data_IF_479231115969
#
_entry.id   IF_479231115969
#
_cell.length_a   1.000
_cell.length_b   1.000
_cell.length_c   1.000
_cell.angle_alpha   90.00
_cell.angle_beta   90.00
_cell.angle_gamma   90.00
#
_symmetry.space_group_name_H-M   'P 1'
#
loop_
_entity.id
_entity.type
_entity.pdbx_description
1 polymer ?
#
# COMPACT_ATOMS: atom_id res chain seq x y z
N UNK A 1 8.00 -33.91 0.29
CA UNK A 1 6.82 -33.53 -0.69
C UNK A 1 6.63 -32.11 -0.19
N UNK A 2 6.99 -31.01 -1.66
CA UNK A 2 6.88 -29.65 -1.48
C UNK A 2 5.53 -28.80 -2.51
N UNK A 3 4.20 -29.12 -1.77
CA UNK A 3 3.19 -29.40 -2.43
C UNK A 3 2.07 -27.72 -1.64
N UNK A 4 2.77 -27.18 -0.69
CA UNK A 4 2.34 -26.15 0.06
C UNK A 4 3.12 -24.37 0.21
N UNK A 5 1.87 -23.70 0.05
CA UNK A 5 2.94 -22.45 -0.51
C UNK A 5 1.84 -21.21 0.41
N UNK A 6 3.19 -20.45 0.96
CA UNK A 6 1.97 -19.08 1.98
C UNK A 6 2.16 -18.20 0.83
N UNK A 7 0.79 -17.52 0.51
CA UNK A 7 0.79 -17.01 -0.74
C UNK A 7 0.04 -15.47 -0.50
N UNK A 8 0.13 -14.43 -0.77
CA UNK A 8 -1.42 -13.22 -0.73
C UNK A 8 -2.40 -13.35 -1.51
N UNK A 9 -3.17 -12.63 -0.58
CA UNK A 9 -4.85 -13.10 -1.75
C UNK A 9 -4.39 -12.62 -3.25
N UNK A 10 -3.36 -11.82 -3.53
CA UNK A 10 -2.94 -11.21 -4.95
C UNK A 10 -2.66 -12.31 -5.86
N UNK A 11 -1.40 -13.41 -5.36
CA UNK A 11 -0.80 -14.08 -5.99
C UNK A 11 -2.04 -15.50 -5.85
N UNK A 12 -3.15 -15.56 -5.07
CA UNK A 12 -3.60 -16.92 -5.17
C UNK A 12 -4.74 -16.55 -6.12
N UNK A 13 -5.35 -15.39 -6.40
CA UNK A 13 -5.68 -14.73 -7.75
C UNK A 13 -5.27 -14.98 -8.72
N UNK A 14 -3.82 -14.78 -9.00
CA UNK A 14 -3.13 -14.83 -10.36
C UNK A 14 -3.10 -16.56 -10.47
N UNK A 15 -2.77 -17.51 -9.60
CA UNK A 15 -3.02 -19.06 -9.73
C UNK A 15 -4.55 -19.55 -10.19
N UNK A 16 -5.47 -18.48 -9.35
CA UNK A 16 -6.58 -19.00 -10.02
C UNK A 16 -6.90 -18.64 -11.47
N UNK A 17 -6.44 -17.48 -11.71
CA UNK A 17 -6.54 -17.06 -13.01
C UNK A 17 -5.51 -17.83 -14.54
N UNK A 18 -4.45 -18.75 -13.86
CA UNK A 18 -3.57 -19.00 -14.42
C UNK A 18 -3.02 -20.55 -13.68
N UNK A 19 -4.15 -21.80 -13.69
CA UNK A 19 -3.82 -22.60 -12.39
C UNK A 19 -2.56 -23.69 -13.08
N UNK A 20 -1.38 -23.10 -12.53
CA UNK A 20 -0.04 -23.92 -12.30
C UNK A 20 0.05 -25.30 -11.94
N UNK A 21 0.42 -26.38 -12.22
CA UNK A 21 0.11 -27.66 -11.65
C UNK A 21 1.60 -28.17 -10.49
N UNK A 22 1.84 -28.44 -10.05
CA UNK A 22 3.00 -28.22 -9.05
C UNK A 22 4.56 -28.65 -9.63
N UNK A 23 4.63 -29.45 -10.62
CA UNK A 23 5.93 -29.91 -11.74
C UNK A 23 6.38 -28.16 -11.93
N UNK A 24 5.37 -27.15 -12.40
CA UNK A 24 5.60 -25.94 -12.80
C UNK A 24 5.66 -24.96 -11.67
N UNK A 25 5.14 -25.23 -10.55
CA UNK A 25 5.72 -24.29 -9.21
C UNK A 25 6.35 -22.80 -9.35
N UNK A 26 7.64 -23.88 -9.10
CA UNK A 26 8.92 -23.46 -9.21
C UNK A 26 9.65 -21.91 -10.22
N UNK A 27 8.45 -22.51 -11.01
CA UNK A 27 8.60 -21.21 -12.48
C UNK A 27 7.62 -20.55 -12.36
N UNK A 28 6.74 -20.54 -11.66
CA UNK A 28 5.29 -19.39 -11.67
C UNK A 28 5.32 -18.19 -11.45
N UNK A 29 5.92 -17.32 -12.23
CA UNK A 29 6.24 -16.13 -11.70
C UNK A 29 5.44 -15.13 -10.71
N UNK A 30 4.26 -14.92 -10.56
CA UNK A 30 3.36 -14.93 -9.83
C UNK A 30 3.65 -14.78 -7.77
N UNK A 31 4.26 -16.11 -7.50
CA UNK A 31 4.65 -16.51 -6.89
C UNK A 31 6.49 -16.63 -6.36
N UNK A 32 7.18 -15.72 -7.50
CA UNK A 32 8.20 -15.70 -7.29
C UNK A 32 8.78 -14.45 -6.16
N UNK A 33 9.29 -13.70 -5.69
CA UNK A 33 10.04 -12.71 -4.77
C UNK A 33 10.76 -11.63 -5.71
N UNK A 34 10.43 -11.75 -6.99
CA UNK A 34 10.67 -10.48 -7.73
C UNK A 34 10.16 -8.59 -7.23
N UNK A 35 10.99 -8.15 -6.55
CA UNK A 35 10.28 -6.89 -5.71
C UNK A 35 11.19 -5.73 -6.38
N UNK A 36 11.96 -5.74 -7.41
CA UNK A 36 13.02 -4.24 -7.81
C UNK A 36 11.93 -2.99 -7.68
N UNK A 37 10.90 -3.17 -8.61
CA UNK A 37 10.18 -2.02 -8.59
C UNK A 37 9.23 -1.65 -7.05
N UNK A 38 9.43 -2.32 -6.23
CA UNK A 38 9.15 -1.79 -5.10
C UNK A 38 9.85 -0.19 -4.33
N UNK A 39 9.48 0.66 -3.56
CA UNK A 39 10.09 1.52 -3.06
C UNK A 39 11.02 0.99 -2.01
N UNK A 40 12.11 1.57 -1.74
CA UNK A 40 13.52 0.90 -0.79
C UNK A 40 12.21 1.36 0.55
N UNK A 41 12.96 0.23 1.28
CA UNK A 41 12.88 0.40 3.01
C UNK A 41 12.77 1.59 3.51
N UNK A 42 11.91 1.97 3.61
CA UNK A 42 12.03 3.45 4.90
C UNK A 42 12.63 2.99 6.26
N UNK A 43 13.46 3.50 6.69
CA UNK A 43 13.85 2.76 7.92
C UNK A 43 14.04 4.32 9.06
N UNK A 44 14.03 5.11 8.80
CA UNK A 44 13.60 6.38 9.50
C UNK A 44 12.27 7.40 8.93
N UNK A 45 10.97 6.18 9.77
CA UNK A 45 9.53 7.27 9.66
C UNK A 45 9.70 8.19 10.11
N UNK A 46 8.54 9.48 9.79
CA UNK A 46 8.17 10.48 10.44
C UNK A 46 7.11 10.38 11.25
N UNK A 47 7.05 10.87 12.56
CA UNK A 47 6.19 11.12 13.17
C UNK A 47 5.36 12.43 12.79
N UNK A 48 4.03 12.67 12.14
CA UNK A 48 3.64 13.54 12.17
C UNK A 48 2.32 13.88 13.34
N UNK A 49 2.25 14.93 13.53
CA UNK A 49 0.95 15.33 14.84
C UNK A 49 -0.03 16.39 14.16
N UNK A 50 -0.80 15.82 13.72
CA UNK A 50 -2.26 16.18 12.87
C UNK A 50 -3.52 16.11 13.26
N UNK A 51 -3.95 17.28 13.00
CA UNK A 51 -5.64 17.89 13.52
C UNK A 51 -6.78 17.04 12.90
N UNK A 52 -7.51 16.87 13.92
CA UNK A 52 -8.57 15.91 13.07
C UNK A 52 -10.09 15.96 14.42
N UNK A 53 -10.82 16.50 13.32
CA UNK A 53 -11.93 16.99 14.43
C UNK A 53 -12.18 17.33 15.95
N UNK A 54 -11.93 16.26 17.17
CA UNK A 54 -11.73 16.72 18.79
C UNK A 54 -10.49 16.57 18.93
N UNK A 55 -9.46 16.27 17.97
CA UNK A 55 -7.54 16.28 18.72
C UNK A 55 -6.64 16.07 17.71
N UNK A 56 -5.52 16.19 18.34
CA UNK A 56 -4.37 15.70 17.59
C UNK A 56 -4.55 14.11 17.46
N UNK A 57 -4.22 13.56 15.63
CA UNK A 57 -3.69 12.09 16.01
C UNK A 57 -2.33 12.06 15.47
N UNK A 58 -1.32 11.02 15.36
CA UNK A 58 -0.36 10.93 15.32
C UNK A 58 -0.04 10.06 14.12
N UNK A 59 0.44 10.34 12.70
CA UNK A 59 0.94 9.60 11.76
C UNK A 59 1.86 8.72 11.82
N UNK A 60 2.55 7.69 11.31
CA UNK A 60 3.52 7.64 11.12
C UNK A 60 3.95 7.04 9.88
N UNK A 61 4.19 7.74 8.85
CA UNK A 61 4.85 7.18 7.33
C UNK A 61 5.81 7.79 6.71
N UNK A 62 6.82 7.02 6.02
CA UNK A 62 7.76 7.63 5.43
C UNK A 62 7.52 8.15 4.06
N UNK A 63 6.34 9.20 3.88
CA UNK A 63 6.18 10.36 2.59
C UNK A 63 6.45 11.71 3.29
N UNK A 64 5.61 12.80 2.97
CA UNK A 64 5.61 14.04 3.54
C UNK A 64 4.56 13.77 4.49
N UNK A 65 4.68 14.70 5.39
CA UNK A 65 3.19 14.96 6.37
C UNK A 65 2.38 15.62 5.42
N UNK A 66 1.05 14.98 5.56
CA UNK A 66 -0.63 15.62 5.16
C UNK A 66 -0.66 17.00 5.86
N UNK A 67 -1.65 17.70 5.29
CA UNK A 67 -2.06 19.24 6.22
C UNK A 67 -2.90 18.44 7.08
N UNK A 68 -3.70 17.66 7.11
CA UNK A 68 -4.67 16.99 7.95
C UNK A 68 -4.45 15.65 7.96
N UNK A 69 -5.65 15.25 9.41
CA UNK A 69 -5.25 13.53 9.18
C UNK A 69 -6.18 13.22 8.62
N UNK A 70 -5.94 11.97 7.54
CA UNK A 70 -6.07 11.89 6.67
C UNK A 70 -7.87 10.70 6.83
N UNK A 71 -8.80 11.22 6.15
CA UNK A 71 -10.26 10.84 6.59
C UNK A 71 -10.88 10.51 5.41
N UNK A 72 -12.39 9.79 5.69
CA UNK A 72 -13.01 9.82 4.57
C UNK A 72 -13.54 11.39 4.29
N UNK A 73 -13.48 11.70 2.83
CA UNK A 73 -13.71 13.31 1.86
C UNK A 73 -12.62 14.36 2.28
N UNK A 74 -11.23 13.76 3.34
CA UNK A 74 -10.29 14.80 2.98
C UNK A 74 -8.80 14.10 3.52
N UNK A 75 -8.71 13.72 2.55
CA UNK A 75 -7.01 12.32 2.00
C UNK A 75 -6.09 13.45 3.27
N UNK A 76 -6.02 14.37 3.34
CA UNK A 76 -4.90 15.80 3.69
C UNK A 76 -3.68 15.78 3.09
N UNK A 77 -4.22 15.33 1.54
CA UNK A 77 -3.10 15.82 0.20
C UNK A 77 -3.54 16.93 -0.84
N UNK A 78 -2.86 17.83 -0.79
CA UNK A 78 -3.25 18.73 -1.89
C UNK A 78 -2.89 18.03 -3.09
N UNK A 79 -4.42 17.51 -4.19
CA UNK A 79 -4.34 17.10 -5.68
C UNK A 79 -5.21 17.99 -6.09
N UNK A 80 -4.92 18.65 -7.13
CA UNK A 80 -5.51 19.35 -8.29
C UNK A 80 -6.52 18.51 -8.78
N UNK A 81 -6.46 17.49 -8.69
CA UNK A 81 -7.87 16.80 -9.27
C UNK A 81 -9.07 16.28 -8.20
N UNK A 82 -8.89 16.85 -6.98
CA UNK A 82 -9.73 16.58 -6.22
C UNK A 82 -10.33 18.04 -5.51
N UNK A 83 -9.07 18.72 -5.11
CA UNK A 83 -9.50 20.15 -4.40
C UNK A 83 -9.55 21.15 -5.32
N UNK A 84 -10.57 21.33 -6.40
CA UNK A 84 -11.38 22.33 -6.79
C UNK A 84 -11.19 23.07 -6.07
N UNK A 85 -10.60 24.54 -5.20
CA UNK A 85 -11.31 25.58 -4.21
C UNK A 85 -12.53 25.88 -4.77
N UNK A 86 -13.28 25.59 -4.08
CA UNK A 86 -14.70 26.71 -3.96
C UNK A 86 -14.06 27.40 -2.68
N UNK A 87 -13.00 28.52 -2.96
CA UNK A 87 -12.92 28.98 -1.66
C UNK A 87 -14.00 30.53 -1.88
N UNK A 88 -14.57 30.68 -1.32
CA UNK A 88 -15.27 31.86 -0.96
C UNK A 88 -14.81 32.12 0.77
#
# INVERSE_FOLDING_TARGET
MQDVWIVTNWQALQWVRDPTPISRMNGFQPFQCNYQDRPKKCNNPKVCNLWHKSGVRYMRTCQPCPEVYPWTGKSGIRSSRIDNDNSE
#
